data_IF_502987468723
#
_entry.id   IF_502987468723
#
_cell.length_a   1.000
_cell.length_b   1.000
_cell.length_c   1.000
_cell.angle_alpha   90.00
_cell.angle_beta   90.00
_cell.angle_gamma   90.00
#
_symmetry.space_group_name_H-M   'P 1'
#
loop_
_entity.id
_entity.type
_entity.pdbx_description
1 polymer ?
#
# COMPACT_ATOMS: atom_id res chain seq x y z
N UNK A 1 8.50 -12.44 2.29
CA UNK A 1 7.25 -12.51 1.93
C UNK A 1 6.62 -11.33 0.61
N UNK A 2 6.71 -11.67 -0.37
CA UNK A 2 6.29 -10.84 -1.65
C UNK A 2 5.57 -9.75 -1.29
N UNK A 3 5.91 -8.74 -2.22
CA UNK A 3 4.90 -7.27 -1.89
C UNK A 3 3.46 -7.35 -2.43
N UNK A 4 3.33 -8.38 -3.48
CA UNK A 4 1.77 -8.54 -3.46
C UNK A 4 1.16 -9.44 -2.33
N UNK A 5 1.67 -10.44 -1.46
CA UNK A 5 1.30 -11.24 -0.37
C UNK A 5 0.85 -9.76 0.76
N UNK A 6 1.33 -8.77 1.14
CA UNK A 6 1.06 -7.73 2.12
C UNK A 6 0.14 -7.33 1.66
N UNK A 7 -0.06 -6.79 0.45
CA UNK A 7 -1.10 -6.24 -0.16
C UNK A 7 -2.34 -7.28 0.15
N UNK A 8 -2.15 -8.11 -0.15
CA UNK A 8 -3.55 -9.34 0.38
C UNK A 8 -3.72 -9.22 1.43
N UNK A 9 -2.84 -9.23 2.13
CA UNK A 9 -2.99 -9.59 4.04
C UNK A 9 -3.28 -7.80 4.14
N UNK A 10 -2.89 -7.30 4.12
CA UNK A 10 -3.95 -5.73 4.05
C UNK A 10 -5.53 -5.39 3.45
N UNK A 11 -6.03 -5.90 2.42
CA UNK A 11 -6.68 -6.09 1.99
C UNK A 11 -7.86 -7.21 2.69
N UNK A 12 -7.56 -8.18 3.03
CA UNK A 12 -8.39 -9.15 3.82
C UNK A 12 -8.39 -8.53 5.45
N UNK A 13 -7.64 -8.14 5.85
CA UNK A 13 -7.91 -7.15 7.50
C UNK A 13 -8.42 -6.30 7.37
N UNK A 14 -8.85 -5.68 6.02
CA UNK A 14 -9.81 -3.75 6.06
C UNK A 14 -11.06 -4.22 5.25
N UNK A 15 -11.42 -5.74 4.78
CA UNK A 15 -12.61 -6.26 4.85
C UNK A 15 -13.33 -7.18 6.42
N UNK A 16 -12.10 -7.77 7.35
CA UNK A 16 -12.63 -7.97 8.20
C UNK A 16 -12.79 -6.83 9.23
N UNK A 17 -12.52 -5.69 9.00
CA UNK A 17 -12.60 -4.62 9.93
C UNK A 17 -13.62 -4.01 9.04
N UNK A 18 -14.37 -3.93 8.01
CA UNK A 18 -15.52 -2.93 7.63
C UNK A 18 -16.86 -3.63 7.81
N UNK A 19 -16.85 -5.04 8.25
CA UNK A 19 -17.96 -6.24 8.47
C UNK A 19 -17.83 -6.02 10.04
N UNK A 20 -16.48 -6.04 10.65
CA UNK A 20 -16.50 -6.31 11.99
C UNK A 20 -17.20 -4.60 12.46
N UNK A 21 -16.93 -3.50 11.97
CA UNK A 21 -17.16 -2.18 11.97
C UNK A 21 -18.58 -2.18 12.05
N UNK A 22 -19.46 -2.80 10.85
CA UNK A 22 -20.71 -2.74 11.11
C UNK A 22 -21.29 -3.26 11.73
N UNK A 23 -21.19 -4.38 12.39
CA UNK A 23 -21.58 -5.01 13.57
C UNK A 23 -21.27 -4.61 14.30
N UNK A 24 -20.17 -3.81 14.78
CA UNK A 24 -20.60 -3.13 16.08
C UNK A 24 -21.15 -1.67 16.12
N UNK A 25 -21.52 -0.93 14.97
CA UNK A 25 -22.10 0.34 14.87
C UNK A 25 -23.97 -0.35 14.93
N UNK A 26 -23.75 -1.82 14.65
CA UNK A 26 -25.23 -2.03 14.64
C UNK A 26 -25.92 -2.67 16.07
N UNK A 27 -24.25 -3.29 16.95
CA UNK A 27 -24.62 -3.90 18.38
C UNK A 27 -24.82 -2.17 18.88
N UNK A 28 -24.19 -0.98 18.93
CA UNK A 28 -24.36 -0.44 19.89
C UNK A 28 -25.39 0.92 19.47
N UNK A 29 -25.67 0.58 18.09
CA UNK A 29 -27.25 1.06 17.78
C UNK A 29 -28.33 0.50 18.41
N UNK A 30 -28.36 -0.87 18.00
CA UNK A 30 -29.69 -1.51 18.91
C UNK A 30 -29.74 -2.47 20.31
N UNK A 31 -28.43 -2.34 20.93
CA UNK A 31 -28.11 -3.28 21.79
C UNK A 31 -28.70 -4.51 22.12
N UNK A 32 -30.08 -3.54 22.91
CA UNK A 32 -30.82 -5.75 23.71
C UNK A 32 -31.52 -5.55 21.88
N UNK A 33 -31.91 -5.15 21.46
CA UNK A 33 -32.88 -5.26 20.26
C UNK A 33 -32.06 -5.75 19.31
N UNK A 34 -31.05 -6.09 19.58
CA UNK A 34 -29.94 -6.72 18.07
C UNK A 34 -30.60 -7.78 17.67
N UNK A 35 -31.01 -8.18 16.48
CA UNK A 35 -31.64 -9.41 15.85
C UNK A 35 -30.26 -9.41 14.44
N UNK A 36 -30.81 -10.91 14.41
CA UNK A 36 -29.94 -11.27 12.70
C UNK A 36 -30.09 -10.67 11.43
N UNK A 37 -31.67 -10.91 11.81
CA UNK A 37 -32.29 -10.00 10.88
C UNK A 37 -32.05 -8.67 10.45
N UNK A 38 -32.02 -7.44 11.18
CA UNK A 38 -31.30 -6.79 11.04
C UNK A 38 -29.81 -6.26 10.69
N UNK A 39 -28.99 -7.22 10.86
CA UNK A 39 -27.61 -7.38 10.68
C UNK A 39 -27.43 -7.87 8.93
N UNK A 40 -28.76 -8.72 8.65
CA UNK A 40 -28.80 -9.26 7.33
C UNK A 40 -29.39 -7.67 6.29
N UNK A 41 -30.43 -7.59 6.57
CA UNK A 41 -30.83 -6.12 6.15
C UNK A 41 -30.05 -5.03 5.75
N UNK A 42 -29.14 -5.09 6.55
CA UNK A 42 -27.64 -3.71 6.06
C UNK A 42 -26.53 -4.57 5.69
N UNK A 43 -26.37 -5.85 5.47
CA UNK A 43 -24.78 -6.50 4.75
C UNK A 43 -25.10 -6.09 3.42
N UNK A 44 -26.44 -6.43 2.90
CA UNK A 44 -26.33 -6.12 1.13
C UNK A 44 -26.08 -4.68 1.14
N UNK A 45 -26.75 -3.23 1.23
CA UNK A 45 -26.42 -2.28 1.24
C UNK A 45 -25.14 -1.86 1.03
N UNK A 46 -24.62 -1.90 2.65
CA UNK A 46 -23.20 -2.17 3.17
C UNK A 46 -21.97 -2.71 2.23
N UNK A 47 -22.25 -3.50 1.76
CA UNK A 47 -21.25 -4.48 0.49
C UNK A 47 -21.11 -4.04 -0.12
N UNK A 48 -22.18 -2.77 -1.07
CA UNK A 48 -22.06 -2.59 -2.31
C UNK A 48 -21.23 -0.70 -2.18
N UNK A 49 -21.18 -0.66 -0.80
CA UNK A 49 -20.68 0.84 -0.31
C UNK A 49 -19.08 0.43 0.09
N UNK A 50 -18.98 -0.82 1.16
CA UNK A 50 -17.83 -1.47 0.77
C UNK A 50 -16.72 -1.69 -0.10
N UNK A 51 -17.19 -2.42 -1.10
CA UNK A 51 -16.74 -2.64 -2.58
C UNK A 51 -16.30 -0.81 -2.93
N UNK A 52 -17.28 -0.05 -2.89
CA UNK A 52 -16.34 1.17 -3.26
C UNK A 52 -15.62 1.93 -2.51
N UNK A 53 -15.50 1.75 -1.30
CA UNK A 53 -14.15 2.16 -0.33
C UNK A 53 -13.11 1.58 -0.66
N UNK A 54 -13.06 0.15 -0.35
CA UNK A 54 -11.40 -0.40 -1.19
C UNK A 54 -11.45 0.19 -2.53
N UNK A 55 -12.43 0.37 -3.47
CA UNK A 55 -11.77 0.92 -4.35
C UNK A 55 -10.76 2.58 -4.10
N UNK A 56 -11.69 3.06 -3.73
CA UNK A 56 -10.49 4.21 -2.85
C UNK A 56 -9.69 4.07 -2.33
N UNK A 57 -9.63 3.14 -1.20
CA UNK A 57 -8.27 2.79 -0.52
C UNK A 57 -7.46 2.40 -1.19
N UNK A 58 -7.45 1.77 -2.71
CA UNK A 58 -6.62 1.62 -3.77
C UNK A 58 -6.26 2.85 -4.65
N UNK A 59 -7.24 3.64 -4.91
CA UNK A 59 -6.73 4.65 -5.52
C UNK A 59 -5.90 6.05 -4.64
N UNK A 60 -5.70 5.53 -3.38
CA UNK A 60 -5.64 6.56 -2.34
C UNK A 60 -3.70 5.75 -2.00
N UNK A 61 -3.57 4.73 -2.86
CA UNK A 61 -2.29 3.91 -2.17
C UNK A 61 -2.48 3.34 -0.92
N UNK A 62 -3.27 3.15 -0.23
CA UNK A 62 -3.37 2.64 1.24
C UNK A 62 -2.98 1.18 1.20
N UNK A 63 -2.40 0.42 -0.05
CA UNK A 63 -1.57 -0.82 0.02
C UNK A 63 -0.44 -0.71 -0.69
N UNK A 64 -0.01 0.56 -0.61
CA UNK A 64 2.05 0.60 -1.02
C UNK A 64 2.38 1.59 0.13
N UNK A 65 3.13 0.75 1.02
CA UNK A 65 3.73 0.96 2.04
C UNK A 65 4.73 2.19 2.43
N UNK A 66 5.42 2.73 0.97
CA UNK A 66 6.07 3.29 1.39
C UNK A 66 5.47 5.18 1.52
N UNK A 67 4.00 4.93 0.71
CA UNK A 67 3.04 6.33 0.67
C UNK A 67 3.11 6.89 2.04
N UNK A 68 2.98 5.69 2.89
CA UNK A 68 1.82 5.60 4.14
C UNK A 68 2.97 6.55 4.68
N UNK A 69 4.04 6.94 5.28
CA UNK A 69 5.09 6.79 6.46
C UNK A 69 4.90 8.67 7.02
N UNK A 70 4.67 9.47 6.32
CA UNK A 70 4.91 10.90 6.29
C UNK A 70 3.93 11.65 6.91
N UNK A 71 2.46 11.27 6.34
CA UNK A 71 1.41 11.70 6.41
C UNK A 71 0.40 10.57 6.46
N UNK A 72 0.26 9.55 7.50
CA UNK A 72 -0.42 8.73 7.93
C UNK A 72 -1.74 9.24 8.41
N UNK A 73 -1.79 9.66 9.67
CA UNK A 73 -2.99 10.63 9.94
C UNK A 73 -3.84 11.58 9.26
N UNK A 74 -2.94 12.46 8.44
CA UNK A 74 -4.10 13.19 7.48
C UNK A 74 -4.62 12.32 6.32
N UNK A 75 -3.69 11.61 5.59
CA UNK A 75 -4.24 10.68 4.51
C UNK A 75 -4.92 9.82 4.79
N UNK A 76 -5.62 8.95 6.40
CA UNK A 76 -6.61 8.45 6.66
C UNK A 76 -7.75 9.20 7.23
N UNK A 77 -7.50 10.80 7.87
CA UNK A 77 -8.71 11.10 7.87
C UNK A 77 -9.58 11.85 6.57
N UNK A 78 -8.44 11.99 5.44
CA UNK A 78 -8.99 12.69 4.23
C UNK A 78 -9.47 11.29 3.67
N UNK A 79 -9.53 9.89 3.57
CA UNK A 79 -9.97 8.96 2.58
C UNK A 79 -10.96 8.66 3.36
N UNK A 80 -10.91 8.74 4.66
CA UNK A 80 -12.26 7.97 5.62
C UNK A 80 -13.13 9.16 5.30
N UNK A 81 -13.26 10.72 5.53
CA UNK A 81 -14.15 11.27 5.34
C UNK A 81 -14.37 11.47 3.77
N UNK A 82 -13.73 11.10 2.65
CA UNK A 82 -14.29 11.20 1.28
C UNK A 82 -15.15 9.60 1.14
N UNK A 83 -14.89 8.80 1.69
CA UNK A 83 -15.40 7.66 2.09
C UNK A 83 -16.92 7.85 2.57
N UNK A 84 -16.78 8.63 3.89
CA UNK A 84 -18.25 8.79 4.78
C UNK A 84 -18.88 9.61 3.71
N UNK A 85 -18.24 10.82 3.00
CA UNK A 85 -19.55 11.74 2.46
C UNK A 85 -19.98 10.75 0.93
N UNK A 86 -18.90 9.88 0.18
CA UNK A 86 -19.61 8.87 -0.84
C UNK A 86 -20.64 7.50 0.03
N UNK A 87 -20.86 7.51 1.33
CA UNK A 87 -21.67 6.76 2.05
C UNK A 87 -23.09 7.56 2.01
N UNK A 88 -22.84 8.84 2.44
CA UNK A 88 -24.80 9.82 2.38
C UNK A 88 -25.24 9.58 1.26
N UNK A 89 -23.83 10.00 -0.07
CA UNK A 89 -24.69 9.95 -1.66
C UNK A 89 -25.58 8.67 -1.72
N UNK A 90 -24.50 7.52 -2.04
CA UNK A 90 -25.24 6.34 -1.49
C UNK A 90 -26.20 5.95 -1.33
N UNK A 91 -26.55 6.26 0.23
CA UNK A 91 -27.69 5.58 0.71
C UNK A 91 -28.67 7.26 1.10
N UNK A 92 -28.03 7.96 0.11
CA UNK A 92 -29.66 9.32 -0.25
C UNK A 92 -29.92 9.34 -1.48
N UNK A 93 -29.53 8.86 -2.46
CA UNK A 93 -29.75 8.81 -3.61
C UNK A 93 -30.59 7.76 -4.25
N UNK A 94 -30.20 6.58 -3.95
CA UNK A 94 -30.48 5.15 -3.77
C UNK A 94 -31.77 5.05 -3.20
N UNK A 95 -32.94 4.94 -3.69
CA UNK A 95 -34.14 4.29 -2.97
C UNK A 95 -34.56 3.04 -3.04
N UNK A 96 -33.64 2.02 -3.18
CA UNK A 96 -34.22 0.82 -2.83
C UNK A 96 -33.89 0.37 -1.87
N UNK A 97 -32.78 0.84 -1.11
CA UNK A 97 -32.14 0.42 0.69
C UNK A 97 -33.57 0.47 1.53
N UNK A 98 -34.66 1.07 1.44
CA UNK A 98 -35.62 1.20 2.26
C UNK A 98 -35.68 1.58 3.77
N UNK A 99 -34.01 1.82 3.98
CA UNK A 99 -33.37 2.24 5.29
C UNK A 99 -32.67 3.21 5.03
N UNK A 100 -32.41 4.43 5.63
CA UNK A 100 -31.67 5.07 5.69
C UNK A 100 -30.56 5.63 6.55
N UNK A 101 -29.60 4.56 6.47
CA UNK A 101 -28.88 4.35 8.16
C UNK A 101 -28.02 5.74 8.38
N UNK A 102 -28.48 6.35 8.81
CA UNK A 102 -27.59 7.85 8.89
C UNK A 102 -26.54 7.47 9.88
N UNK A 103 -27.53 6.95 11.15
CA UNK A 103 -26.51 6.84 12.60
C UNK A 103 -25.03 5.86 12.43
N UNK A 104 -25.73 4.65 11.54
CA UNK A 104 -25.03 3.58 11.74
C UNK A 104 -24.26 4.05 10.60
N UNK A 105 -24.23 4.67 9.58
CA UNK A 105 -23.00 5.25 8.55
C UNK A 105 -22.08 6.05 9.73
N UNK A 106 -22.39 7.26 10.17
CA UNK A 106 -21.47 7.53 11.12
C UNK A 106 -20.87 6.45 12.25
N UNK A 107 -21.26 5.41 12.81
CA UNK A 107 -20.90 4.60 13.56
C UNK A 107 -19.53 4.08 12.88
N UNK A 108 -20.32 3.29 11.82
CA UNK A 108 -19.74 2.58 11.30
C UNK A 108 -18.20 3.08 10.58
N UNK A 109 -18.62 4.12 10.17
CA UNK A 109 -17.00 4.99 9.26
C UNK A 109 -16.14 5.59 11.02
N UNK A 110 -16.52 6.15 12.06
CA UNK A 110 -16.00 6.31 12.83
C UNK A 110 -15.24 4.68 13.72
N UNK A 111 -15.82 3.65 14.01
CA UNK A 111 -15.47 2.50 14.66
C UNK A 111 -14.26 2.41 13.19
N UNK A 112 -14.45 1.97 11.71
CA UNK A 112 -13.69 1.56 10.83
C UNK A 112 -12.45 2.52 10.83
N UNK A 113 -12.59 4.14 10.77
CA UNK A 113 -11.48 4.43 10.72
C UNK A 113 -10.88 4.20 11.96
N UNK A 114 -11.28 4.09 13.24
CA UNK A 114 -9.90 3.37 14.35
C UNK A 114 -9.45 2.72 13.91
N UNK A 115 -10.15 1.32 13.46
CA UNK A 115 -9.87 -0.09 13.47
C UNK A 115 -8.44 0.25 11.86
N UNK A 116 -9.14 1.26 11.01
CA UNK A 116 -7.93 1.37 10.06
C UNK A 116 -6.66 1.81 10.39
N UNK A 117 -7.17 3.21 11.29
CA UNK A 117 -5.43 3.78 10.89
C UNK A 117 -4.99 3.38 12.22
N UNK A 118 -4.97 2.20 13.17
CA UNK A 118 -4.51 1.28 14.35
C UNK A 118 -4.07 0.30 13.15
N UNK A 119 -4.68 -0.40 12.29
CA UNK A 119 -4.17 -1.80 11.17
C UNK A 119 -2.87 -1.23 10.55
N UNK A 120 -3.14 -0.11 10.00
CA UNK A 120 -2.30 0.41 9.40
C UNK A 120 -0.75 1.25 9.56
N UNK A 121 -0.70 1.20 10.94
CA UNK A 121 -0.16 1.63 12.26
C UNK A 121 0.95 0.37 12.55
N UNK A 122 -0.05 -0.86 13.02
CA UNK A 122 0.57 -1.94 13.11
C UNK A 122 1.65 -2.59 11.68
N UNK A 123 0.69 -2.75 10.95
CA UNK A 123 1.40 -3.33 9.21
C UNK A 123 2.71 -2.43 9.14
N UNK A 124 2.56 -1.30 9.27
CA UNK A 124 4.00 -0.43 8.98
C UNK A 124 5.30 -0.29 9.99
N UNK A 125 4.87 -1.20 11.16
CA UNK A 125 5.76 -1.28 12.13
C UNK A 125 6.21 -2.36 11.88
N UNK A 126 5.32 -3.54 11.84
CA UNK A 126 5.68 -5.20 11.57
C UNK A 126 6.25 -4.98 10.82
N UNK A 127 5.93 -5.09 8.95
CA UNK A 127 6.53 -5.19 8.38
C UNK A 127 7.57 -4.34 7.86
N UNK A 128 8.01 -3.51 8.39
CA UNK A 128 9.05 -2.81 8.22
C UNK A 128 10.45 -3.04 9.20
N UNK A 129 10.37 -3.21 10.53
CA UNK A 129 10.45 -4.51 11.52
C UNK A 129 11.13 -5.51 10.64
N UNK A 130 10.32 -6.80 10.17
CA UNK A 130 10.29 -8.17 10.11
C UNK A 130 10.84 -8.68 8.70
N UNK A 131 10.50 -7.73 7.81
CA UNK A 131 10.42 -7.86 6.38
C UNK A 131 10.86 -6.80 5.47
N UNK A 132 11.99 -6.75 5.87
CA UNK A 132 13.10 -6.43 4.84
C UNK A 132 13.36 -6.88 3.47
N UNK A 133 13.13 -5.85 2.18
CA UNK A 133 13.22 -6.42 0.87
C UNK A 133 15.01 -6.06 0.74
N UNK A 134 15.42 -6.72 0.30
CA UNK A 134 16.85 -6.74 -0.30
C UNK A 134 16.71 -6.10 -1.72
N UNK A 135 17.39 -5.05 -1.69
CA UNK A 135 17.42 -4.03 -3.33
C UNK A 135 18.84 -3.74 -3.61
N UNK A 136 18.87 -4.34 -4.58
CA UNK A 136 19.87 -3.22 -5.47
C UNK A 136 20.20 -2.57 -5.99
N UNK A 137 20.88 -1.14 -6.38
CA UNK A 137 21.04 -0.14 -6.97
C UNK A 137 22.02 0.25 -8.09
N UNK A 138 21.62 -0.09 -9.04
CA UNK A 138 22.97 -0.14 -10.43
C UNK A 138 22.62 1.09 -11.05
N UNK A 139 23.67 2.10 -10.60
CA UNK A 139 24.20 3.38 -10.68
C UNK A 139 25.29 3.95 -10.09
N UNK A 140 26.12 4.66 -10.28
CA UNK A 140 26.87 5.73 -9.56
C UNK A 140 27.08 7.06 -9.32
N UNK A 141 25.43 7.48 -9.39
CA UNK A 141 25.49 9.14 -10.03
C UNK A 141 25.04 9.52 -8.31
N UNK A 142 25.21 11.22 -8.26
CA UNK A 142 25.13 11.48 -6.82
C UNK A 142 23.84 11.22 -6.20
N UNK A 143 22.96 11.53 -7.22
CA UNK A 143 21.20 11.12 -6.79
C UNK A 143 21.15 9.45 -6.12
N UNK A 144 21.75 8.69 -7.08
CA UNK A 144 21.78 7.34 -6.35
C UNK A 144 22.46 7.07 -4.77
N UNK A 145 23.56 7.71 -4.57
CA UNK A 145 24.38 8.00 -3.16
C UNK A 145 23.52 8.33 -2.78
N UNK A 146 22.63 9.56 -3.27
CA UNK A 146 22.15 10.36 -1.84
C UNK A 146 20.64 9.49 -1.58
N UNK A 147 20.14 8.62 -2.32
CA UNK A 147 19.02 7.78 -2.24
C UNK A 147 19.66 6.68 -1.59
N UNK A 148 20.76 6.31 -1.29
CA UNK A 148 20.99 5.02 -0.69
C UNK A 148 21.32 5.64 0.89
N UNK A 149 21.80 6.81 1.09
CA UNK A 149 22.01 7.39 2.15
C UNK A 149 20.73 7.38 3.06
N UNK A 150 19.41 8.29 2.46
CA UNK A 150 18.02 7.85 2.63
C UNK A 150 17.81 7.06 3.01
N UNK A 151 17.99 5.71 1.97
CA UNK A 151 17.60 4.47 2.68
C UNK A 151 17.97 3.41 3.81
N UNK A 152 19.65 4.29 4.28
CA UNK A 152 20.19 3.55 5.20
C UNK A 152 19.72 4.26 6.68
N UNK A 153 19.32 5.85 6.53
CA UNK A 153 18.55 6.67 7.59
C UNK A 153 17.59 6.46 7.76
N UNK A 154 16.44 5.63 6.97
CA UNK A 154 15.45 5.36 7.08
C UNK A 154 14.41 4.23 6.92
N UNK A 155 15.27 3.06 8.08
CA UNK A 155 15.23 1.30 8.26
C UNK A 155 13.71 1.36 8.17
N UNK A 156 12.67 2.26 8.84
CA UNK A 156 11.66 2.05 8.45
C UNK A 156 10.79 2.18 7.18
N UNK A 157 11.99 2.19 5.98
CA UNK A 157 11.27 2.56 4.61
C UNK A 157 10.92 0.74 4.49
N UNK A 158 11.88 -0.07 4.84
CA UNK A 158 11.31 -1.90 4.76
C UNK A 158 12.23 -2.13 3.53
N UNK A 159 13.52 -1.73 3.58
CA UNK A 159 14.87 -1.84 2.64
C UNK A 159 15.98 -2.04 3.15
N UNK A 160 16.77 -3.33 2.19
CA UNK A 160 18.21 -3.67 2.53
C UNK A 160 18.59 -3.50 1.62
N UNK A 161 19.78 -2.41 1.47
CA UNK A 161 20.71 -2.27 0.20
C UNK A 161 21.53 -3.24 0.17
N UNK A 162 21.61 -3.79 -1.12
CA UNK A 162 23.09 -4.97 -1.17
C UNK A 162 23.43 -4.29 -2.41
N UNK A 163 25.13 -4.02 -1.67
CA UNK A 163 25.80 -3.84 -3.25
C UNK A 163 26.19 -4.75 -4.24
N UNK A 164 26.35 -4.73 -5.55
CA UNK A 164 26.31 -5.19 -6.43
C UNK A 164 27.85 -5.25 -7.34
N UNK A 165 28.84 -6.22 -7.40
CA UNK A 165 29.78 -6.40 -7.91
C UNK A 165 29.46 -6.32 -10.00
N UNK A 166 29.83 -5.65 -10.43
CA UNK A 166 29.23 -5.58 -11.55
C UNK A 166 30.20 -6.06 -12.59
N UNK A 167 31.81 -6.57 -12.29
CA UNK A 167 32.46 -7.45 -12.53
C UNK A 167 32.40 -8.71 -12.38
N UNK A 168 31.93 -8.96 -11.68
CA UNK A 168 31.16 -10.59 -11.55
C UNK A 168 30.04 -11.37 -11.99
N UNK A 169 29.35 -12.42 -11.75
CA UNK A 169 28.10 -12.95 -12.07
C UNK A 169 27.23 -12.63 -11.82
N UNK A 170 26.66 -11.11 -12.26
CA UNK A 170 25.17 -10.75 -11.74
C UNK A 170 24.32 -11.72 -11.01
N UNK A 171 23.92 -12.83 -11.87
CA UNK A 171 22.50 -13.79 -11.48
C UNK A 171 23.17 -15.39 -10.60
N UNK A 172 24.52 -14.94 -10.00
CA UNK A 172 24.96 -15.60 -9.07
C UNK A 172 24.98 -14.51 -7.64
N UNK A 173 25.11 -13.22 -7.82
CA UNK A 173 25.26 -12.56 -6.69
C UNK A 173 23.66 -12.51 -6.63
N UNK A 174 22.57 -12.19 -7.49
CA UNK A 174 21.16 -12.19 -7.47
C UNK A 174 20.94 -13.04 -6.17
N UNK A 175 21.23 -14.67 -7.13
CA UNK A 175 20.72 -15.75 -6.41
C UNK A 175 21.10 -16.21 -5.00
N UNK A 176 22.60 -15.77 -4.62
CA UNK A 176 23.40 -15.38 -3.32
C UNK A 176 22.83 -14.40 -2.27
N UNK A 177 22.84 -13.63 -2.75
CA UNK A 177 22.23 -12.67 -1.80
C UNK A 177 21.14 -12.12 -1.59
N UNK A 178 20.08 -13.21 -2.75
CA UNK A 178 18.44 -13.62 -2.63
C UNK A 178 17.97 -11.86 -2.93
N UNK A 179 18.62 -11.10 -3.74
CA UNK A 179 18.22 -9.82 -4.50
C UNK A 179 16.81 -9.95 -4.81
N UNK A 180 15.88 -9.24 -3.96
CA UNK A 180 14.27 -9.20 -4.57
C UNK A 180 13.80 -8.27 -5.87
N UNK A 181 14.30 -7.36 -5.82
CA UNK A 181 14.27 -5.97 -6.92
C UNK A 181 15.62 -5.17 -6.98
N UNK A 182 15.73 -5.29 -8.05
CA UNK A 182 17.03 -4.30 -8.84
C UNK A 182 16.41 -2.74 -9.40
N UNK A 183 17.26 -1.56 -9.27
CA UNK A 183 16.71 -0.75 -9.75
C UNK A 183 18.12 0.33 -10.87
N UNK A 184 17.47 0.60 -11.84
CA UNK A 184 18.94 0.62 -12.60
C UNK A 184 18.24 1.99 -13.23
N UNK A 185 19.74 2.83 -13.65
CA UNK A 185 19.33 4.18 -14.13
C UNK A 185 19.11 3.70 -15.69
N UNK A 186 18.98 4.88 -16.40
CA UNK A 186 19.09 4.90 -17.96
C UNK A 186 20.38 4.93 -18.58
N UNK A 187 21.16 4.87 -18.05
CA UNK A 187 22.49 4.27 -18.44
C UNK A 187 22.75 2.85 -18.51
N UNK A 188 21.66 2.15 -17.39
CA UNK A 188 22.03 0.81 -17.74
C UNK A 188 21.10 0.24 -18.54
N UNK A 189 19.83 1.06 -18.90
CA UNK A 189 18.60 0.72 -19.98
C UNK A 189 19.01 0.44 -21.14
N UNK A 190 19.88 1.58 -21.60
CA UNK A 190 20.57 1.14 -22.93
C UNK A 190 21.56 0.86 -22.92
N UNK A 191 22.14 0.12 -21.98
CA UNK A 191 23.20 -1.09 -22.34
C UNK A 191 22.86 -2.23 -22.87
N UNK A 192 23.33 -3.33 -24.27
CA UNK A 192 22.46 -4.04 -24.80
C UNK A 192 22.58 -5.57 -23.71
N UNK A 193 24.29 -5.53 -22.73
CA UNK A 193 24.66 -6.41 -21.70
C UNK A 193 23.13 -6.09 -21.32
N UNK A 194 22.92 -5.51 -20.48
CA UNK A 194 22.02 -5.09 -19.24
C UNK A 194 20.60 -5.80 -19.81
N UNK A 195 20.22 -5.40 -21.18
CA UNK A 195 19.19 -5.73 -21.48
C UNK A 195 19.01 -6.87 -21.93
N UNK A 196 19.71 -8.00 -22.47
CA UNK A 196 19.97 -9.24 -22.52
C UNK A 196 20.15 -9.98 -21.21
N UNK A 197 20.43 -9.33 -19.67
CA UNK A 197 20.81 -9.96 -18.68
C UNK A 197 19.51 -9.78 -17.86
N UNK A 198 18.46 -8.56 -18.05
CA UNK A 198 16.98 -8.44 -17.71
C UNK A 198 16.51 -9.12 -18.34
N UNK A 199 16.35 -9.91 -19.36
CA UNK A 199 15.60 -10.79 -20.04
C UNK A 199 15.73 -12.24 -19.88
N UNK A 200 16.86 -12.69 -19.46
CA UNK A 200 17.31 -13.69 -18.30
C UNK A 200 17.17 -13.85 -16.96
N UNK A 201 16.36 -12.38 -16.09
CA UNK A 201 16.29 -12.36 -15.12
C UNK A 201 15.23 -12.21 -15.02
N UNK A 202 14.48 -12.14 -15.72
CA UNK A 202 12.47 -12.11 -15.84
C UNK A 202 12.13 -12.96 -15.54
N UNK A 203 12.16 -13.92 -15.65
CA UNK A 203 12.21 -15.50 -15.33
C UNK A 203 11.94 -15.95 -13.37
N UNK A 204 13.15 -15.01 -12.96
CA UNK A 204 13.59 -15.43 -11.59
C UNK A 204 12.69 -14.50 -10.28
N UNK A 205 11.60 -14.21 -11.13
CA UNK A 205 10.46 -13.44 -10.21
C UNK A 205 10.95 -12.44 -9.71
N UNK A 206 12.01 -11.87 -9.76
CA UNK A 206 13.03 -10.33 -9.63
C UNK A 206 12.56 -9.19 -10.18
N UNK A 207 12.08 -8.45 -8.90
CA UNK A 207 11.42 -6.43 -9.72
C UNK A 207 12.39 -6.14 -10.30
N UNK A 208 12.39 -5.44 -11.48
CA UNK A 208 12.77 -4.30 -11.64
C UNK A 208 11.89 -2.78 -11.68
N UNK A 209 12.83 -2.02 -11.23
CA UNK A 209 12.51 -0.40 -11.47
C UNK A 209 13.08 0.17 -12.18
N UNK A 210 12.83 1.66 -12.52
CA UNK A 210 13.88 2.51 -13.12
C UNK A 210 14.34 2.93 -11.88
N UNK A 211 15.38 4.12 -11.79
CA UNK A 211 15.36 5.09 -10.32
C UNK A 211 14.49 6.32 -10.53
N UNK A 212 13.88 6.86 -11.34
CA UNK A 212 13.29 7.71 -11.33
C UNK A 212 12.20 7.40 -10.48
N UNK A 213 11.10 6.50 -11.25
CA UNK A 213 10.10 6.08 -10.05
C UNK A 213 10.51 5.60 -8.79
N UNK A 214 11.23 5.05 -8.39
CA UNK A 214 11.99 4.53 -7.47
C UNK A 214 11.90 5.30 -6.27
N UNK A 215 13.20 6.33 -6.83
CA UNK A 215 12.96 8.18 -6.47
C UNK A 215 11.81 8.58 -5.85
N UNK A 216 10.96 8.81 -6.72
CA UNK A 216 9.49 9.53 -6.32
C UNK A 216 9.01 8.60 -5.59
N UNK A 217 9.05 7.51 -5.22
CA UNK A 217 8.52 6.38 -4.46
C UNK A 217 8.58 6.60 -2.94
N UNK A 218 9.90 6.68 -2.44
CA UNK A 218 11.01 6.62 -1.50
C UNK A 218 10.85 8.12 -0.90
N UNK A 219 11.21 9.61 -1.83
CA UNK A 219 11.16 10.37 -1.92
C UNK A 219 9.79 11.62 -1.55
N UNK A 220 9.00 11.04 -2.02
CA UNK A 220 7.78 11.90 -2.70
C UNK A 220 7.93 13.39 -3.60
N UNK A 221 9.13 13.20 -4.35
CA UNK A 221 9.73 13.86 -5.55
C UNK A 221 10.60 13.73 -6.64
N UNK A 222 10.62 14.37 -7.48
CA UNK A 222 11.13 13.90 -8.99
C UNK A 222 12.43 13.95 -8.83
N UNK A 223 13.73 13.19 -9.13
CA UNK A 223 14.79 13.10 -9.34
C UNK A 223 15.41 14.81 -9.98
N UNK A 224 15.99 15.35 -9.91
CA UNK A 224 16.53 16.55 -11.02
C UNK A 224 16.95 16.14 -12.37
N UNK A 225 17.94 15.05 -12.32
CA UNK A 225 18.32 14.22 -13.01
C UNK A 225 17.43 13.72 -14.50
N UNK A 226 16.04 13.42 -13.93
CA UNK A 226 14.70 13.19 -14.80
C UNK A 226 14.35 14.27 -15.67
N UNK A 227 14.45 15.44 -15.07
CA UNK A 227 13.50 16.73 -15.38
C UNK A 227 14.53 17.37 -16.91
N UNK A 228 15.75 17.00 -17.10
CA UNK A 228 16.40 17.80 -17.97
C UNK A 228 16.40 17.49 -19.37
N UNK A 229 15.74 16.39 -19.51
CA UNK A 229 15.79 15.97 -21.47
C UNK A 229 14.74 15.82 -21.71
#
# INVERSE_FOLDING_TARGET
>A
MGIKLRKYLLLFFDIVFLYFSLYLALFLRHFQKFEAQIFLSHLFPFTILFFLWLIIFYTFGFYDFEFLKTSLIFKTISVISFNFVLGVFLFYFIPQFKITPKTILILNSLIFGIFFFFSRKFFLSFFSAHLLERVAILGKDAEVEKLKKEIRERPFLGYELVEIDLSKDLLEQIKKEKINTIIFTEEFEKDPKFQNLFYNLLFLGINFLDFPGFYERITEKIPVTSISK
#
